data_IF_308980571235
#
_entry.id   IF_308980571235
#
_cell.length_a   1.000
_cell.length_b   1.000
_cell.length_c   1.000
_cell.angle_alpha   90.00
_cell.angle_beta   90.00
_cell.angle_gamma   90.00
#
_symmetry.space_group_name_H-M   'P 1'
#
loop_
_entity.id
_entity.type
_entity.pdbx_description
1 polymer ?
#
# COMPACT_ATOMS: atom_id res chain seq x y z
N UNK A 1 -6.08 -11.85 -18.09
CA UNK A 1 -4.37 -12.06 -18.05
C UNK A 1 -4.08 -10.97 -16.68
N UNK A 2 -4.62 -10.81 -15.76
CA UNK A 2 -4.82 -9.35 -14.93
C UNK A 2 -4.09 -10.09 -13.25
N UNK A 3 -2.99 -10.82 -13.15
CA UNK A 3 -2.07 -10.97 -11.85
C UNK A 3 -1.03 -10.33 -11.73
N UNK A 4 -1.59 -9.15 -11.95
CA UNK A 4 -0.39 -7.79 -11.73
C UNK A 4 -0.35 -6.64 -10.78
N UNK A 5 -1.00 -7.09 -9.34
CA UNK A 5 -1.20 -6.39 -8.00
C UNK A 5 -1.38 -6.79 -6.83
N UNK A 6 -0.18 -7.94 -6.43
CA UNK A 6 0.09 -9.14 -5.20
C UNK A 6 1.31 -8.14 -4.64
N UNK A 7 2.11 -7.22 -5.74
CA UNK A 7 3.17 -6.83 -5.18
C UNK A 7 3.41 -5.07 -5.19
N UNK A 8 2.80 -4.46 -4.92
CA UNK A 8 3.06 -3.01 -4.76
C UNK A 8 3.97 -2.39 -3.69
N UNK A 9 5.18 -2.29 -4.39
CA UNK A 9 6.71 -1.82 -3.14
C UNK A 9 6.14 -0.72 -3.06
N UNK A 10 6.39 0.63 -2.27
CA UNK A 10 6.49 2.05 -2.26
C UNK A 10 7.83 2.26 -2.92
N UNK A 11 7.65 3.34 -4.10
CA UNK A 11 8.52 3.30 -4.73
C UNK A 11 10.00 4.58 -3.98
N UNK A 12 9.82 5.14 -3.07
CA UNK A 12 10.28 5.26 -1.81
C UNK A 12 11.28 4.82 -0.70
N UNK A 13 11.17 3.52 -0.37
CA UNK A 13 11.22 2.60 0.67
C UNK A 13 11.42 1.37 0.15
N UNK A 14 10.94 0.86 -0.73
CA UNK A 14 11.02 -0.45 -1.03
C UNK A 14 10.08 -1.34 -0.35
N UNK A 15 9.56 -0.94 0.90
CA UNK A 15 8.45 -1.27 1.52
C UNK A 15 7.13 -1.86 0.90
N UNK A 16 6.32 -3.13 1.36
CA UNK A 16 5.42 -3.55 0.53
C UNK A 16 4.06 -2.57 1.34
N UNK A 17 3.28 -2.09 0.20
CA UNK A 17 2.23 -1.08 0.31
C UNK A 17 1.21 -2.31 0.63
N UNK A 18 0.13 -1.81 1.52
CA UNK A 18 -0.79 -2.87 2.34
C UNK A 18 -2.09 -2.00 2.13
N UNK A 19 -3.14 -2.87 1.38
CA UNK A 19 -4.34 -2.65 1.14
C UNK A 19 -4.98 -2.63 2.65
N UNK A 20 -5.37 -1.05 2.98
CA UNK A 20 -6.20 -1.26 4.12
C UNK A 20 -7.50 -0.68 3.61
N UNK A 21 -8.35 -1.24 4.61
CA UNK A 21 -9.92 -0.39 4.60
C UNK A 21 -10.09 0.74 5.57
N UNK A 22 -10.29 1.97 4.72
CA UNK A 22 -10.74 3.55 5.38
C UNK A 22 -12.28 3.73 5.11
N UNK A 23 -12.90 3.99 6.49
CA UNK A 23 -14.31 4.32 5.88
C UNK A 23 -15.15 3.88 4.91
N UNK A 24 -15.13 2.42 4.64
CA UNK A 24 -15.17 1.44 3.88
C UNK A 24 -14.91 1.66 1.91
N UNK A 25 -13.86 2.32 1.95
CA UNK A 25 -12.85 2.68 1.02
C UNK A 25 -12.21 1.81 0.86
N UNK A 26 -11.29 0.91 0.33
CA UNK A 26 -10.05 -0.19 0.16
C UNK A 26 -9.06 1.15 -0.21
N UNK A 27 -8.24 1.57 0.14
CA UNK A 27 -6.68 2.57 0.35
C UNK A 27 -5.58 1.46 0.06
N UNK A 28 -4.72 1.95 -0.54
CA UNK A 28 -3.04 1.57 -0.95
C UNK A 28 -2.65 2.35 0.46
N UNK A 29 -1.37 2.09 1.06
CA UNK A 29 -0.44 2.77 1.78
C UNK A 29 0.76 1.95 2.46
N UNK A 30 1.64 2.77 2.04
CA UNK A 30 2.58 2.34 3.06
C UNK A 30 2.95 2.89 3.98
N UNK A 31 3.13 1.60 4.80
CA UNK A 31 3.01 1.87 6.29
C UNK A 31 4.54 3.02 6.95
N UNK A 32 5.53 2.65 6.17
CA UNK A 32 6.98 3.05 6.46
C UNK A 32 7.05 4.72 6.48
N UNK A 33 6.52 5.02 5.12
CA UNK A 33 6.13 6.41 4.50
C UNK A 33 5.42 7.12 5.39
N UNK A 34 3.73 6.37 5.52
CA UNK A 34 2.73 7.23 5.71
C UNK A 34 2.75 7.18 7.61
N UNK A 35 3.45 6.55 8.00
CA UNK A 35 3.52 6.70 9.84
C UNK A 35 3.37 7.91 9.94
N UNK A 36 1.87 8.42 10.25
CA UNK A 36 2.10 9.77 11.04
C UNK A 36 2.58 9.78 11.88
N UNK A 37 3.70 10.70 12.53
CA UNK A 37 4.52 10.61 13.75
C UNK A 37 3.76 12.10 14.61
#
# INVERSE_FOLDING_TARGET
>A
MDQHSKDMKCERCGTKIVKINVLGSSSYLCPECQKLS
#
